data_IF_110386458810
#
_entry.id   IF_110386458810
#
_cell.length_a   1.000
_cell.length_b   1.000
_cell.length_c   1.000
_cell.angle_alpha   90.00
_cell.angle_beta   90.00
_cell.angle_gamma   90.00
#
_symmetry.space_group_name_H-M   'P 1'
#
loop_
_entity.id
_entity.type
_entity.pdbx_description
1 polymer ?
#
# COMPACT_ATOMS: atom_id res chain seq x y z
N UNK A 1 -2.04 11.40 12.93
CA UNK A 1 -2.28 11.40 11.49
C UNK A 1 -1.02 10.90 10.86
N UNK A 2 -1.01 9.32 10.91
CA UNK A 2 -0.13 8.91 10.26
C UNK A 2 -0.31 8.23 8.80
N UNK A 3 0.20 8.49 7.87
CA UNK A 3 0.24 7.70 6.62
C UNK A 3 0.91 5.94 7.02
N UNK A 4 0.61 5.36 7.05
CA UNK A 4 1.19 3.31 6.72
C UNK A 4 1.02 3.01 5.07
N UNK A 5 2.15 2.73 5.01
CA UNK A 5 1.95 2.43 3.59
C UNK A 5 2.64 0.62 3.74
N UNK A 6 2.15 0.09 3.62
CA UNK A 6 1.82 -1.58 3.02
C UNK A 6 2.52 -1.73 1.85
N UNK A 7 4.15 -2.23 2.21
CA UNK A 7 4.60 -2.68 1.28
C UNK A 7 5.22 -3.99 1.09
N UNK A 8 5.68 -4.68 -0.14
CA UNK A 8 7.02 -5.72 0.30
C UNK A 8 7.83 -5.43 -0.41
N UNK A 9 8.97 -5.73 0.69
CA UNK A 9 10.27 -5.44 0.65
C UNK A 9 11.01 -6.63 -0.83
N UNK A 10 10.29 -7.32 -0.58
CA UNK A 10 11.22 -8.50 -1.24
C UNK A 10 10.20 -9.21 -2.08
N UNK A 11 9.70 -8.53 -3.08
CA UNK A 11 8.52 -9.08 -4.11
C UNK A 11 9.25 -9.39 -5.45
N UNK A 12 9.02 -10.51 -6.14
CA UNK A 12 8.83 -11.29 -6.80
C UNK A 12 8.77 -10.14 -8.46
N UNK A 13 7.76 -9.09 -8.21
CA UNK A 13 7.37 -8.55 -9.03
C UNK A 13 8.00 -7.18 -9.58
N UNK A 14 8.81 -6.97 -10.62
CA UNK A 14 8.97 -5.57 -10.68
C UNK A 14 8.03 -4.35 -10.95
N UNK A 15 6.65 -4.60 -11.24
CA UNK A 15 5.53 -3.36 -11.61
C UNK A 15 5.07 -3.53 -10.38
N UNK A 16 4.90 -4.39 -8.98
CA UNK A 16 4.74 -4.12 -7.46
C UNK A 16 5.90 -3.25 -7.14
N UNK A 17 7.11 -3.44 -7.35
CA UNK A 17 8.39 -2.60 -6.59
C UNK A 17 8.22 -1.54 -7.29
N UNK A 18 7.92 -1.04 -8.39
CA UNK A 18 8.06 0.40 -8.97
C UNK A 18 6.69 0.96 -8.32
N UNK A 19 5.74 0.75 -7.99
CA UNK A 19 4.35 1.23 -7.67
C UNK A 19 4.68 1.40 -6.48
N UNK A 20 5.24 0.68 -5.48
CA UNK A 20 5.61 1.27 -4.06
C UNK A 20 6.68 2.16 -4.19
N UNK A 21 8.07 1.94 -4.67
CA UNK A 21 8.40 3.54 -4.68
C UNK A 21 7.43 4.60 -5.66
N UNK A 22 7.36 4.61 -6.72
CA UNK A 22 6.30 5.56 -6.44
C UNK A 22 5.43 6.57 -6.11
N UNK A 23 4.77 5.49 -4.64
CA UNK A 23 4.25 6.07 -3.73
C UNK A 23 4.89 6.37 -2.27
N UNK A 24 6.38 5.93 -2.12
CA UNK A 24 7.27 6.02 -1.37
C UNK A 24 7.78 7.29 -1.39
N UNK A 25 8.31 7.47 -2.97
CA UNK A 25 8.81 9.02 -3.40
C UNK A 25 8.13 9.58 -3.18
N UNK A 26 6.66 9.84 -3.93
CA UNK A 26 5.73 11.05 -3.96
C UNK A 26 5.56 11.55 -2.53
N UNK A 27 5.47 10.47 -1.64
CA UNK A 27 5.22 10.93 0.00
C UNK A 27 6.58 11.51 0.30
N UNK A 28 7.68 11.49 0.52
CA UNK A 28 9.05 12.25 0.80
C UNK A 28 9.01 13.19 -0.01
N UNK A 29 9.11 13.51 -1.20
CA UNK A 29 9.36 14.64 -1.85
C UNK A 29 7.82 15.08 -1.78
N UNK A 30 6.58 14.95 -1.25
CA UNK A 30 5.67 16.38 -0.69
C UNK A 30 5.54 16.07 0.79
N UNK A 31 7.05 15.81 1.14
CA UNK A 31 7.74 15.73 2.64
C UNK A 31 5.99 15.39 4.10
N UNK A 32 5.51 14.36 3.12
CA UNK A 32 4.28 13.90 4.19
C UNK A 32 4.76 12.71 5.18
N UNK A 33 4.84 12.83 6.41
CA UNK A 33 4.97 11.73 7.31
C UNK A 33 4.61 11.02 7.23
N UNK A 34 5.43 9.07 7.32
CA UNK A 34 4.46 8.18 6.91
C UNK A 34 5.50 7.19 7.53
N UNK A 35 5.11 5.78 7.84
CA UNK A 35 5.54 4.61 8.09
C UNK A 35 5.70 3.50 7.09
N UNK A 36 6.83 3.10 6.70
CA UNK A 36 6.53 1.38 6.07
C UNK A 36 6.25 0.48 6.60
N UNK A 37 5.43 -0.45 6.04
CA UNK A 37 4.56 -1.44 7.18
C UNK A 37 5.00 -2.80 5.77
N UNK A 38 6.44 -3.46 6.08
CA UNK A 38 6.49 -4.56 5.28
C UNK A 38 5.74 -5.91 5.42
N UNK A 39 5.48 -6.66 4.88
CA UNK A 39 4.30 -7.55 4.71
C UNK A 39 5.05 -8.72 4.41
N UNK A 40 6.11 -8.31 4.08
CA UNK A 40 7.25 -9.77 3.35
C UNK A 40 8.24 -10.24 4.46
N UNK A 41 8.63 -9.50 5.17
CA UNK A 41 9.36 -10.03 6.42
C UNK A 41 8.75 -9.99 7.68
N UNK A 42 7.46 -9.18 8.06
CA UNK A 42 6.51 -9.46 9.06
C UNK A 42 5.24 -9.54 8.75
N UNK A 43 4.67 -10.93 9.58
CA UNK A 43 3.47 -11.70 9.27
C UNK A 43 2.22 -10.93 9.77
N UNK A 44 2.76 -9.81 11.13
CA UNK A 44 1.57 -8.99 11.75
C UNK A 44 1.11 -8.11 10.72
N UNK A 45 2.38 -7.07 10.41
CA UNK A 45 1.32 -6.42 8.73
C UNK A 45 1.02 -7.03 7.81
N UNK A 46 1.22 -8.04 7.61
CA UNK A 46 0.78 -9.14 6.23
C UNK A 46 -0.78 -9.61 6.41
N UNK A 47 -1.00 -10.37 7.85
CA UNK A 47 -2.66 -10.15 8.12
C UNK A 47 -3.43 -9.13 8.04
N UNK A 48 -2.88 -8.41 9.50
CA UNK A 48 -3.23 -6.96 9.19
C UNK A 48 -4.06 -5.92 8.04
N UNK A 49 -2.67 -6.27 6.92
CA UNK A 49 -3.31 -5.67 5.64
C UNK A 49 -4.31 -6.43 4.98
N UNK A 50 -4.48 -7.48 4.91
CA UNK A 50 -5.25 -8.03 4.15
C UNK A 50 -6.83 -8.39 5.20
N UNK A 51 -6.70 -8.43 6.34
CA UNK A 51 -7.66 -8.34 7.08
C UNK A 51 -8.64 -6.47 7.45
N UNK A 52 -8.21 -5.77 6.89
CA UNK A 52 -8.28 -4.36 6.79
C UNK A 52 -8.78 -3.77 5.53
N UNK A 53 -7.88 -4.43 4.43
CA UNK A 53 -8.55 -3.78 3.04
C UNK A 53 -10.21 -4.20 2.98
N UNK A 54 -10.74 -3.25 2.56
CA UNK A 54 -12.41 -3.08 2.26
C UNK A 54 -12.57 -4.26 1.31
N UNK A 55 -13.63 -4.85 1.30
CA UNK A 55 -14.00 -6.13 0.37
C UNK A 55 -14.09 -5.47 -0.99
N UNK A 56 -15.00 -4.37 -0.87
CA UNK A 56 -14.77 -3.83 -2.45
C UNK A 56 -13.46 -3.85 -2.95
N UNK A 57 -12.78 -3.68 -2.09
CA UNK A 57 -11.26 -3.60 -2.92
C UNK A 57 -10.61 -4.21 -3.08
N UNK A 58 -10.35 -5.92 -2.57
CA UNK A 58 -10.63 -6.78 -2.58
C UNK A 58 -10.16 -7.50 -4.23
N UNK A 59 -9.35 -7.99 -4.71
CA UNK A 59 -9.26 -8.75 -5.90
C UNK A 59 -10.19 -10.16 -5.97
N UNK A 60 -10.64 -10.27 -7.24
CA UNK A 60 -11.43 -11.16 -7.38
C UNK A 60 -11.17 -12.51 -6.79
N UNK A 61 -9.45 -12.72 -7.03
CA UNK A 61 -8.97 -13.74 -6.70
C UNK A 61 -7.90 -13.57 -5.86
N UNK A 62 -7.41 -14.36 -4.48
CA UNK A 62 -5.66 -14.11 -4.46
C UNK A 62 -6.13 -12.86 -2.98
N UNK A 63 -5.21 -12.67 -2.62
CA UNK A 63 -5.32 -11.35 -1.53
C UNK A 63 -4.35 -10.51 -1.87
N UNK A 64 -4.71 -9.15 -1.66
CA UNK A 64 -4.42 -7.84 -2.18
C UNK A 64 -2.92 -7.37 -2.10
N UNK A 65 -3.08 -6.88 -3.11
CA UNK A 65 -0.85 -6.68 -3.08
C UNK A 65 -0.78 -5.53 -3.02
N UNK A 66 0.55 -5.07 -2.59
CA UNK A 66 0.83 -3.90 -2.13
C UNK A 66 1.33 -3.01 -3.61
N UNK A 67 1.17 -2.09 -3.31
CA UNK A 67 1.03 -0.69 -1.99
C UNK A 67 -0.37 -0.63 -1.70
N UNK A 68 -0.11 -0.51 -0.20
CA UNK A 68 -1.72 -0.78 0.26
C UNK A 68 -1.51 1.12 1.40
N UNK A 69 -2.05 1.50 1.04
CA UNK A 69 -2.11 2.82 1.73
C UNK A 69 -3.05 2.88 2.74
N UNK A 70 -2.75 3.58 4.12
CA UNK A 70 -4.26 3.44 5.20
C UNK A 70 -3.74 4.71 5.85
N UNK A 71 -4.27 5.63 6.17
CA UNK A 71 -4.37 7.26 7.27
C UNK A 71 -4.72 6.59 8.47
N UNK A 72 -3.86 6.19 9.32
CA UNK A 72 -3.68 5.46 10.59
C UNK A 72 -4.61 3.87 10.95
N UNK A 73 -5.96 3.89 10.89
CA UNK A 73 -6.50 2.25 10.38
C UNK A 73 -7.73 2.68 9.20
N UNK A 74 -7.65 3.52 8.27
CA UNK A 74 -8.42 4.47 7.90
C UNK A 74 -8.00 3.78 6.36
N UNK A 75 -8.77 2.98 5.38
CA UNK A 75 -8.19 2.70 4.21
C UNK A 75 -8.24 3.70 2.82
N UNK A 76 -7.22 4.02 2.01
CA UNK A 76 -6.99 5.14 1.09
C UNK A 76 -7.44 4.81 -0.33
N UNK A 77 -6.97 3.20 -0.26
CA UNK A 77 -6.57 2.74 -2.01
C UNK A 77 -5.50 2.10 -1.82
N UNK A 78 -5.19 1.27 -2.84
CA UNK A 78 -4.30 1.14 -3.63
C UNK A 78 -3.85 2.34 -4.34
N UNK A 79 -2.40 1.84 -4.70
CA UNK A 79 -1.74 3.15 -5.81
C UNK A 79 -2.06 3.44 -6.98
N UNK A 80 -3.31 2.20 -7.49
CA UNK A 80 -3.78 2.84 -9.03
C UNK A 80 -4.95 3.50 -8.65
N UNK A 81 -5.31 4.07 -7.15
CA UNK A 81 -6.51 4.63 -7.16
C UNK A 81 -6.72 6.51 -7.39
N UNK A 82 -5.00 6.85 -7.30
CA UNK A 82 -4.72 8.68 -7.27
C UNK A 82 -4.58 8.71 -9.07
N UNK A 83 -4.27 7.88 -9.80
CA UNK A 83 -4.03 7.92 -11.44
C UNK A 83 -5.50 8.20 -12.33
N UNK A 84 -6.30 8.66 -11.66
CA UNK A 84 -7.89 8.45 -12.71
C UNK A 84 -8.65 9.49 -11.97
N UNK A 85 -8.22 10.57 -10.73
CA UNK A 85 -8.50 11.94 -10.99
C UNK A 85 -8.04 12.94 -11.56
N UNK A 86 -7.20 12.97 -12.29
CA UNK A 86 -6.79 13.83 -13.28
C UNK A 86 -6.83 13.90 -14.62
N UNK A 87 -7.76 13.14 -15.14
CA UNK A 87 -8.41 13.12 -16.59
C UNK A 87 -9.93 13.28 -16.95
#
# INVERSE_FOLDING_TARGET
>A
MVIRVYIASSSGSTAIKKKQQDVLGFLEANKIGFEEKDIAANEENRKWMRENVPENSRPATGYPLPPQIFNESQYRGEAEAQAKQQA
#
